data_IF_021181073576
#
_entry.id   IF_021181073576
#
_cell.length_a   1.000
_cell.length_b   1.000
_cell.length_c   1.000
_cell.angle_alpha   90.00
_cell.angle_beta   90.00
_cell.angle_gamma   90.00
#
_symmetry.space_group_name_H-M   'P 1'
#
loop_
_entity.id
_entity.type
_entity.pdbx_description
1 polymer ?
#
# COMPACT_ATOMS: atom_id res chain seq x y z
N UNK A 1 -4.08 -3.36 4.62
CA UNK A 1 -3.34 -4.40 4.47
C UNK A 1 -2.36 -3.72 4.17
N UNK A 2 -2.08 -2.52 3.59
CA UNK A 2 -0.30 -1.85 3.29
C UNK A 2 0.59 -1.89 4.15
N UNK A 3 -0.38 -1.63 5.63
CA UNK A 3 0.84 -1.10 6.81
C UNK A 3 1.79 -2.62 7.08
N UNK A 4 0.72 -4.11 6.93
CA UNK A 4 1.13 -5.35 7.29
C UNK A 4 2.49 -5.34 6.00
N UNK A 5 2.62 -4.91 5.11
CA UNK A 5 3.92 -5.08 4.25
C UNK A 5 4.58 -4.30 3.95
N UNK A 6 4.66 -3.70 4.52
CA UNK A 6 5.48 -2.20 5.09
C UNK A 6 6.15 -2.66 6.20
N UNK A 7 5.85 -3.53 7.26
CA UNK A 7 5.63 -4.02 8.87
C UNK A 7 6.80 -5.44 7.73
N UNK A 8 6.37 -5.86 7.44
CA UNK A 8 7.20 -6.96 6.94
C UNK A 8 8.60 -6.49 5.97
N UNK A 9 8.65 -6.05 5.37
CA UNK A 9 9.60 -4.91 4.52
C UNK A 9 10.70 -4.48 5.56
N UNK A 10 9.98 -3.86 6.80
CA UNK A 10 10.58 -3.60 7.59
C UNK A 10 11.39 -4.98 8.63
N UNK A 11 10.89 -6.02 8.77
CA UNK A 11 11.12 -6.73 9.96
C UNK A 11 11.49 -7.91 9.42
N UNK A 12 11.58 -7.89 7.70
CA UNK A 12 12.54 -9.14 7.62
C UNK A 12 12.54 -8.77 5.91
N UNK A 13 13.66 -9.53 5.74
CA UNK A 13 14.34 -9.86 4.42
C UNK A 13 13.30 -10.90 3.40
N UNK A 14 13.01 -10.61 2.41
CA UNK A 14 12.18 -11.19 1.45
C UNK A 14 13.31 -12.35 1.10
N UNK A 15 13.08 -13.93 1.07
CA UNK A 15 14.54 -14.75 0.49
C UNK A 15 13.21 -15.46 -0.72
N UNK A 16 12.44 -15.67 -0.74
CA UNK A 16 11.80 -16.57 -1.69
C UNK A 16 10.09 -16.15 -1.90
N UNK A 17 9.81 -16.26 -3.34
CA UNK A 17 8.16 -16.23 -3.54
C UNK A 17 8.25 -17.43 -4.61
N UNK A 18 7.42 -18.11 -3.86
CA UNK A 18 7.00 -19.06 -5.02
C UNK A 18 5.73 -18.96 -4.95
N UNK A 19 5.17 -19.41 -6.11
CA UNK A 19 3.75 -18.87 -6.88
C UNK A 19 3.32 -20.73 -7.14
N UNK A 20 2.21 -21.17 -6.24
CA UNK A 20 1.42 -22.42 -6.55
C UNK A 20 0.35 -22.25 -7.61
N UNK A 21 -0.30 -22.92 -8.79
CA UNK A 21 -1.01 -23.52 -9.18
C UNK A 21 -2.19 -22.68 -8.71
N UNK A 22 -3.12 -22.30 -9.57
CA UNK A 22 -4.59 -21.94 -9.21
C UNK A 22 -5.53 -23.15 -8.14
N UNK A 23 -4.80 -24.37 -8.79
CA UNK A 23 -5.61 -25.62 -8.56
C UNK A 23 -5.19 -26.38 -7.23
N UNK A 24 -4.03 -25.44 -6.92
CA UNK A 24 -3.21 -25.97 -5.39
C UNK A 24 -4.41 -26.38 -4.45
N UNK A 25 -5.64 -25.50 -4.20
CA UNK A 25 -6.49 -25.77 -3.31
C UNK A 25 -7.87 -26.08 -3.52
N UNK A 26 -7.90 -26.62 -4.76
CA UNK A 26 -9.65 -26.59 -5.48
C UNK A 26 -9.73 -27.65 -5.22
N UNK A 27 -9.14 -28.97 -4.70
CA UNK A 27 -9.65 -30.42 -3.70
C UNK A 27 -10.68 -29.86 -2.53
N UNK A 28 -9.93 -29.04 -2.00
CA UNK A 28 -10.26 -28.25 -0.77
C UNK A 28 -11.63 -26.82 -0.56
N UNK A 29 -12.12 -26.96 -2.23
CA UNK A 29 -12.92 -26.14 -2.54
C UNK A 29 -12.24 -24.79 -2.48
N UNK A 30 -11.11 -24.22 -2.69
CA UNK A 30 -10.64 -23.03 -2.99
C UNK A 30 -10.11 -23.00 -3.85
N UNK A 31 -10.01 -21.90 -4.81
CA UNK A 31 -9.90 -21.87 -6.53
C UNK A 31 -9.09 -20.44 -6.42
N UNK A 32 -8.33 -20.30 -5.58
CA UNK A 32 -7.43 -19.08 -5.34
C UNK A 32 -5.85 -19.00 -5.68
N UNK A 33 -5.54 -18.11 -6.54
CA UNK A 33 -3.88 -17.76 -6.89
C UNK A 33 -3.38 -17.76 -5.12
N UNK A 34 -2.43 -18.39 -5.30
CA UNK A 34 -1.80 -18.60 -3.99
C UNK A 34 -0.47 -18.24 -4.02
N UNK A 35 0.73 -18.34 -3.13
CA UNK A 35 2.08 -18.07 -3.21
C UNK A 35 2.65 -18.34 -2.03
N UNK A 36 3.44 -19.43 -1.60
CA UNK A 36 4.45 -19.49 -0.55
C UNK A 36 5.56 -18.18 -0.23
N UNK A 37 5.24 -17.37 0.93
CA UNK A 37 7.12 -16.42 0.87
C UNK A 37 7.77 -17.11 1.95
N UNK A 38 8.93 -16.92 1.81
CA UNK A 38 9.70 -17.58 2.81
C UNK A 38 10.49 -15.56 3.19
N UNK A 39 10.34 -15.91 4.64
CA UNK A 39 11.09 -14.55 5.03
C UNK A 39 12.24 -14.49 6.05
N UNK A 40 13.39 -13.99 6.23
CA UNK A 40 14.42 -14.14 7.25
C UNK A 40 14.00 -12.75 7.90
N UNK A 41 14.29 -13.07 9.37
CA UNK A 41 14.22 -12.09 10.07
C UNK A 41 15.43 -11.07 10.43
N UNK A 42 15.15 -9.46 10.41
CA UNK A 42 16.36 -8.58 10.72
C UNK A 42 16.90 -8.73 12.10
N UNK A 43 18.25 -8.40 11.65
CA UNK A 43 18.62 -7.89 13.11
C UNK A 43 17.70 -6.38 13.19
N UNK A 44 17.97 -6.47 14.97
CA UNK A 44 17.28 -5.15 15.38
C UNK A 44 18.01 -3.95 14.71
N UNK A 45 19.41 -4.00 14.51
CA UNK A 45 19.99 -2.77 13.99
C UNK A 45 19.46 -2.17 12.52
N UNK A 46 19.14 -3.45 11.48
CA UNK A 46 18.75 -3.26 10.65
C UNK A 46 17.06 -2.94 9.80
N UNK A 47 16.32 -3.23 10.85
CA UNK A 47 14.96 -3.19 11.59
C UNK A 47 14.95 -1.49 11.40
N UNK A 48 15.25 -1.36 12.70
CA UNK A 48 15.75 0.57 12.94
C UNK A 48 16.26 1.45 11.55
N UNK A 49 17.37 0.93 11.20
CA UNK A 49 17.98 1.82 10.03
C UNK A 49 16.72 1.91 8.93
N UNK A 50 16.14 0.77 8.38
CA UNK A 50 15.20 0.79 7.29
C UNK A 50 14.34 1.71 7.73
N UNK A 51 13.44 1.30 8.87
CA UNK A 51 12.28 2.44 9.52
C UNK A 51 12.66 3.88 9.86
N UNK A 52 14.10 4.21 9.96
CA UNK A 52 14.24 5.65 10.19
C UNK A 52 14.46 6.09 8.92
N UNK A 53 15.65 5.41 8.07
CA UNK A 53 14.82 5.71 6.38
C UNK A 53 13.96 6.01 5.82
N UNK A 54 12.80 4.92 6.12
CA UNK A 54 11.52 5.68 5.33
C UNK A 54 11.09 6.66 6.06
N UNK A 55 11.38 6.59 7.23
CA UNK A 55 10.60 8.17 8.02
C UNK A 55 11.04 9.19 7.85
N UNK A 56 12.29 9.45 7.48
CA UNK A 56 13.02 10.69 7.00
C UNK A 56 12.36 10.88 5.40
N UNK A 57 12.28 10.02 4.62
CA UNK A 57 12.07 9.85 3.37
C UNK A 57 10.38 10.48 3.38
N UNK A 58 9.45 9.97 4.27
CA UNK A 58 8.30 10.78 4.37
C UNK A 58 7.97 12.28 4.68
N UNK A 59 8.94 12.50 5.46
CA UNK A 59 8.68 13.91 5.94
C UNK A 59 9.54 14.50 4.49
N UNK A 60 10.60 14.15 4.21
CA UNK A 60 11.36 14.96 3.27
C UNK A 60 10.36 15.69 2.11
N UNK A 61 8.96 14.17 1.46
CA UNK A 61 8.51 14.45 0.56
C UNK A 61 7.37 15.04 1.05
N UNK A 62 7.01 15.32 2.14
CA UNK A 62 6.15 15.74 2.30
C UNK A 62 6.57 17.57 2.45
N UNK A 63 7.66 17.63 2.93
CA UNK A 63 8.32 19.07 2.51
C UNK A 63 8.28 19.85 1.73
N UNK A 64 9.38 18.46 0.81
CA UNK A 64 9.35 19.34 -0.80
C UNK A 64 8.59 19.84 -1.76
N UNK A 65 7.08 18.80 -1.39
CA UNK A 65 5.55 18.91 -2.05
C UNK A 65 5.02 19.99 -1.27
N UNK A 66 5.42 20.65 -0.05
CA UNK A 66 4.59 21.72 0.58
C UNK A 66 3.51 21.09 1.44
N UNK A 67 3.07 19.82 1.59
CA UNK A 67 1.93 19.03 1.70
C UNK A 67 1.26 19.75 2.70
N UNK A 68 1.38 20.04 4.13
CA UNK A 68 1.00 20.57 5.00
C UNK A 68 0.73 21.95 5.10
N UNK A 69 1.27 23.29 3.83
CA UNK A 69 1.02 24.39 3.66
C UNK A 69 -0.65 24.51 2.40
N UNK A 70 -0.44 22.74 1.60
CA UNK A 70 -1.22 23.18 0.52
C UNK A 70 -2.81 22.51 0.89
N UNK A 71 -2.28 21.54 1.92
CA UNK A 71 -3.73 21.12 3.08
C UNK A 71 -4.43 22.34 3.42
N UNK A 72 -3.72 23.13 4.23
CA UNK A 72 -4.38 23.94 5.11
C UNK A 72 -4.61 25.03 4.10
N UNK A 73 -3.77 25.76 3.28
CA UNK A 73 -4.56 26.26 1.80
C UNK A 73 -5.77 25.90 1.81
N UNK A 74 -6.09 24.76 0.90
CA UNK A 74 -7.16 24.08 0.42
C UNK A 74 -8.41 24.04 1.75
N UNK A 75 -8.29 23.95 3.08
CA UNK A 75 -9.24 24.19 4.22
C UNK A 75 -9.79 25.64 4.06
N UNK A 76 -8.56 25.91 4.13
CA UNK A 76 -8.79 27.70 4.03
C UNK A 76 -10.07 27.87 3.02
N UNK A 77 -9.58 27.87 1.98
CA UNK A 77 -10.29 27.70 1.05
C UNK A 77 -12.02 27.81 0.89
N UNK A 78 -11.77 25.89 1.38
CA UNK A 78 -13.19 25.53 1.61
C UNK A 78 -14.29 25.93 2.88
N UNK A 79 -13.44 26.41 4.00
CA UNK A 79 -14.19 26.98 4.79
C UNK A 79 -14.58 28.41 4.74
N UNK A 80 -14.48 29.36 3.43
CA UNK A 80 -14.35 30.65 3.38
C UNK A 80 -15.49 30.51 2.11
N UNK A 81 -15.27 29.90 1.35
CA UNK A 81 -16.42 29.27 0.19
C UNK A 81 -17.66 29.11 1.03
N UNK A 82 -17.53 28.04 2.30
CA UNK A 82 -18.91 28.01 2.91
C UNK A 82 -19.51 29.08 3.46
N UNK A 83 -18.79 29.82 3.95
CA UNK A 83 -19.35 31.47 4.62
C UNK A 83 -19.52 32.13 3.60
N UNK A 84 -18.99 32.06 2.29
CA UNK A 84 -19.76 33.10 1.17
C UNK A 84 -20.89 32.52 1.03
N UNK A 85 -21.16 30.64 0.86
CA UNK A 85 -23.05 30.24 0.63
C UNK A 85 -23.61 30.73 1.81
N UNK A 86 -23.47 30.65 2.45
CA UNK A 86 -24.60 31.24 3.73
C UNK A 86 -24.37 32.80 4.03
N UNK A 87 -23.91 33.61 3.67
CA UNK A 87 -23.98 34.90 3.06
C UNK A 87 -25.15 34.87 1.70
N UNK A 88 -24.76 34.55 0.83
CA UNK A 88 -25.51 34.69 -0.40
C UNK A 88 -27.14 34.21 -0.20
N UNK A 89 -27.14 33.19 0.40
CA UNK A 89 -28.53 32.41 0.76
C UNK A 89 -28.82 33.25 1.58
N UNK A 90 -28.40 33.33 2.77
CA UNK A 90 -29.36 34.88 3.72
C UNK A 90 -29.78 36.08 2.97
N UNK A 91 -28.93 36.45 1.80
CA UNK A 91 -28.91 37.81 1.24
C UNK A 91 -30.02 37.21 0.12
N UNK A 92 -30.10 36.09 -0.13
CA UNK A 92 -31.41 35.95 -1.30
C UNK A 92 -32.99 35.22 -1.03
N UNK A 93 -32.88 34.80 0.98
CA UNK A 93 -33.90 34.71 1.28
C UNK A 93 -33.85 35.33 3.01
N UNK A 94 -34.30 36.45 3.28
CA UNK A 94 -33.91 37.23 4.28
C UNK A 94 -34.92 37.04 5.41
N UNK A 95 -35.87 36.32 5.13
CA UNK A 95 -36.78 36.12 6.27
C UNK A 95 -36.63 34.18 6.50
N UNK A 96 -36.00 33.79 5.53
CA UNK A 96 -35.55 32.26 6.28
C UNK A 96 -34.64 32.09 7.54
N UNK A 97 -34.82 31.80 8.75
CA UNK A 97 -34.11 30.76 9.85
C UNK A 97 -32.89 30.16 9.33
N UNK A 98 -32.08 30.51 10.52
CA UNK A 98 -30.83 29.86 9.98
C UNK A 98 -30.67 28.40 9.89
N UNK A 99 -31.66 27.45 10.16
CA UNK A 99 -31.99 26.22 10.02
C UNK A 99 -32.41 25.88 8.23
N UNK A 100 -32.95 26.89 8.17
CA UNK A 100 -32.96 26.80 6.86
C UNK A 100 -32.40 27.05 6.11
N UNK A 101 -31.86 28.32 6.01
CA UNK A 101 -30.22 28.56 4.96
C UNK A 101 -29.54 27.05 5.17
N UNK A 102 -29.31 26.38 6.14
CA UNK A 102 -28.51 25.60 6.17
C UNK A 102 -29.05 23.91 5.14
N UNK A 103 -30.12 23.72 4.95
CA UNK A 103 -30.69 23.11 4.59
C UNK A 103 -30.61 23.36 2.85
N UNK A 104 -30.71 24.79 2.46
CA UNK A 104 -30.74 25.29 0.92
C UNK A 104 -29.12 24.87 0.75
N UNK A 105 -28.03 25.13 1.69
CA UNK A 105 -26.76 25.19 0.81
C UNK A 105 -26.21 23.39 1.21
N UNK A 106 -27.08 23.16 1.71
CA UNK A 106 -26.82 21.20 2.33
C UNK A 106 -26.50 20.21 1.13
N UNK A 107 -27.20 20.65 -0.20
CA UNK A 107 -26.24 19.41 -1.37
C UNK A 107 -24.86 20.47 -1.88
N UNK A 108 -24.62 21.87 -1.52
CA UNK A 108 -23.65 22.42 -2.17
C UNK A 108 -22.41 22.45 -1.25
N UNK A 109 -22.34 22.01 0.40
CA UNK A 109 -21.68 21.75 1.40
C UNK A 109 -21.23 20.64 0.88
N UNK A 110 -21.85 19.68 0.62
CA UNK A 110 -21.49 18.23 0.22
C UNK A 110 -20.88 18.26 -1.18
N UNK A 111 -21.19 18.46 -1.77
CA UNK A 111 -20.26 19.06 -3.58
C UNK A 111 -18.96 19.33 -2.31
N UNK A 112 -18.65 20.69 -2.44
CA UNK A 112 -17.32 21.05 -2.02
C UNK A 112 -16.95 20.28 -1.14
N UNK A 113 -17.34 19.60 -0.15
CA UNK A 113 -16.61 18.96 0.71
C UNK A 113 -15.97 17.56 0.17
N UNK A 114 -16.80 17.16 -0.83
CA UNK A 114 -16.28 16.32 -1.94
C UNK A 114 -15.30 16.50 -2.31
N UNK A 115 -15.42 17.92 -3.45
CA UNK A 115 -14.45 18.46 -4.47
C UNK A 115 -12.75 18.17 -3.54
N UNK A 116 -13.57 19.27 -2.23
CA UNK A 116 -12.83 18.93 -1.14
C UNK A 116 -11.50 17.80 -0.96
N UNK A 117 -12.21 16.51 -0.71
CA UNK A 117 -11.59 15.48 -0.22
C UNK A 117 -11.11 14.47 -1.33
N UNK A 118 -11.33 15.11 -2.65
CA UNK A 118 -10.80 14.08 -3.62
C UNK A 118 -9.87 15.23 -4.26
N UNK A 119 -9.58 16.47 -4.20
CA UNK A 119 -7.96 17.03 -4.35
C UNK A 119 -6.71 16.28 -3.32
N UNK A 120 -7.30 16.07 -2.14
CA UNK A 120 -6.69 15.79 -0.59
C UNK A 120 -6.24 14.36 -1.37
N UNK A 121 -7.59 13.88 -1.73
CA UNK A 121 -6.57 12.39 -2.67
C UNK A 121 -5.68 12.31 -3.26
N UNK A 122 -6.64 13.12 -4.14
CA UNK A 122 -5.38 13.47 -5.91
C UNK A 122 -4.00 12.97 -5.18
N UNK A 123 -3.64 14.58 -4.14
CA UNK A 123 -2.35 14.60 -3.74
C UNK A 123 -1.75 13.86 -2.76
N UNK A 124 -2.31 12.76 -2.50
CA UNK A 124 -1.46 11.60 -1.80
C UNK A 124 -1.18 10.59 -2.02
N UNK A 125 -2.08 10.65 -3.65
CA UNK A 125 -2.11 9.49 -4.65
C UNK A 125 -0.53 10.08 -4.98
N UNK A 126 -0.24 10.84 -5.26
CA UNK A 126 0.82 11.32 -6.36
C UNK A 126 2.05 11.50 -5.21
N UNK A 127 1.81 11.88 -3.92
CA UNK A 127 3.01 11.95 -3.15
C UNK A 127 3.17 10.59 -2.94
N UNK A 128 2.35 9.73 -2.44
CA UNK A 128 2.56 8.17 -2.10
C UNK A 128 3.26 7.09 -3.84
N UNK A 129 3.10 8.30 -4.90
CA UNK A 129 4.13 7.39 -6.26
C UNK A 129 5.12 7.63 -5.98
N UNK A 130 5.71 9.48 -5.36
CA UNK A 130 7.08 10.21 -5.50
C UNK A 130 7.97 9.28 -3.99
N UNK A 131 7.24 8.76 -3.27
CA UNK A 131 7.54 8.42 -2.56
C UNK A 131 7.76 6.29 -2.60
N UNK A 132 6.93 5.89 -3.24
CA UNK A 132 7.52 4.44 -3.90
C UNK A 132 8.82 4.77 -4.29
N UNK A 133 8.79 5.59 -5.53
CA UNK A 133 10.09 5.86 -6.07
C UNK A 133 10.74 5.80 -5.54
N UNK A 134 11.05 7.14 -4.59
CA UNK A 134 12.57 7.07 -3.64
C UNK A 134 12.88 6.11 -2.53
N UNK A 135 11.94 5.39 -2.12
CA UNK A 135 12.02 4.33 -1.44
C UNK A 135 12.90 3.28 -2.38
N UNK A 136 12.35 2.70 -3.50
CA UNK A 136 13.23 2.06 -4.33
C UNK A 136 14.49 2.21 -4.37
N UNK A 137 14.80 3.53 -4.72
CA UNK A 137 16.28 4.24 -5.12
C UNK A 137 16.82 3.85 -3.61
N UNK A 138 16.35 4.52 -2.65
CA UNK A 138 16.91 4.71 -0.92
C UNK A 138 17.24 3.45 -0.46
N UNK A 139 16.23 2.30 -0.72
CA UNK A 139 16.66 1.45 -0.06
C UNK A 139 17.88 0.59 -0.98
N UNK A 140 18.76 -0.73 0.15
CA UNK A 140 19.22 -1.81 -0.72
C UNK A 140 19.23 -2.47 -1.32
N UNK A 141 19.27 -2.73 -2.67
CA UNK A 141 18.69 -3.90 -3.47
C UNK A 141 19.15 -5.15 -2.98
N UNK A 142 17.99 -6.22 -3.26
CA UNK A 142 18.72 -7.91 -2.82
C UNK A 142 17.83 -8.51 -3.28
N UNK A 143 19.06 -9.74 -4.15
CA UNK A 143 18.16 -10.98 -4.84
C UNK A 143 17.06 -11.56 -4.12
N UNK A 144 15.97 -11.63 -4.28
CA UNK A 144 15.20 -12.99 -4.16
C UNK A 144 14.77 -14.09 -4.97
N UNK A 145 15.12 -15.01 -4.37
CA UNK A 145 14.56 -16.25 -5.32
C UNK A 145 12.88 -16.56 -5.73
N UNK A 146 12.68 -16.34 -7.31
CA UNK A 146 11.04 -16.68 -7.64
C UNK A 146 10.96 -17.57 -8.39
N UNK A 147 10.25 -18.51 -8.06
CA UNK A 147 9.94 -20.09 -8.64
C UNK A 147 8.23 -19.58 -8.84
N UNK A 148 8.31 -20.51 -10.08
CA UNK A 148 6.35 -21.09 -10.36
C UNK A 148 6.58 -22.53 -10.35
N UNK A 149 5.13 -22.36 -9.77
CA UNK A 149 5.37 -24.01 -9.78
C UNK A 149 3.85 -24.77 -10.50
N UNK A 150 3.75 -25.27 -11.85
CA UNK A 150 2.79 -26.06 -12.47
C UNK A 150 1.96 -26.98 -11.77
N UNK A 151 2.56 -27.72 -11.48
CA UNK A 151 2.74 -29.13 -11.08
C UNK A 151 3.14 -29.55 -9.93
N UNK A 152 2.45 -29.72 -8.99
CA UNK A 152 2.64 -29.86 -7.43
C UNK A 152 2.74 -31.16 -6.82
N UNK A 153 2.40 -32.33 -7.34
CA UNK A 153 2.65 -33.72 -7.17
C UNK A 153 0.75 -33.90 -6.92
N UNK A 154 -0.02 -33.04 -7.71
CA UNK A 154 -1.36 -33.70 -7.61
C UNK A 154 -2.41 -32.30 -8.40
N UNK A 155 -3.21 -32.66 -8.88
CA UNK A 155 -4.17 -31.91 -10.01
C UNK A 155 -5.66 -31.22 -8.78
N UNK A 156 -6.37 -30.90 -9.79
CA UNK A 156 -7.65 -29.80 -8.85
C UNK A 156 -8.65 -30.68 -8.29
N UNK A 157 -8.54 -32.32 -8.55
CA UNK A 157 -9.47 -32.88 -8.30
C UNK A 157 -8.67 -33.73 -6.82
N UNK A 158 -7.05 -33.54 -6.31
CA UNK A 158 -6.57 -34.23 -5.83
C UNK A 158 -6.01 -35.57 -5.89
N UNK A 159 -5.72 -35.87 -6.99
CA UNK A 159 -5.14 -37.01 -7.97
C UNK A 159 -4.21 -36.71 -8.02
N UNK A 160 -3.11 -37.49 -7.44
CA UNK A 160 -1.60 -37.54 -7.53
C UNK A 160 -1.18 -37.30 -8.71
N UNK A 161 -0.36 -36.54 -9.19
CA UNK A 161 0.26 -36.19 -10.65
C UNK A 161 1.54 -37.46 -10.77
N UNK A 162 2.32 -37.70 -11.48
CA UNK A 162 3.41 -37.92 -12.13
C UNK A 162 4.34 -37.01 -11.70
N UNK A 163 4.78 -35.64 -11.35
CA UNK A 163 5.76 -34.86 -11.31
C UNK A 163 5.47 -34.11 -9.74
N UNK A 164 5.97 -33.63 -9.87
CA UNK A 164 6.30 -32.50 -8.51
C UNK A 164 7.24 -31.49 -8.60
N UNK A 165 7.23 -30.09 -9.13
CA UNK A 165 8.50 -29.29 -9.32
C UNK A 165 8.95 -28.57 -8.26
N UNK A 166 8.21 -28.82 -6.90
CA UNK A 166 8.35 -28.54 -5.53
C UNK A 166 9.61 -29.11 -5.39
N UNK A 167 9.73 -30.33 -5.41
CA UNK A 167 11.57 -31.12 -4.71
C UNK A 167 12.19 -30.06 -5.81
N UNK A 168 12.46 -30.00 -7.25
CA UNK A 168 13.21 -28.95 -7.46
C UNK A 168 13.61 -27.70 -6.91
N UNK A 169 12.51 -26.86 -7.13
CA UNK A 169 12.43 -25.43 -6.68
C UNK A 169 12.77 -26.08 -5.00
N UNK A 170 12.83 -26.57 -4.11
CA UNK A 170 13.28 -26.78 -2.99
C UNK A 170 14.48 -26.93 -2.69
N UNK A 171 15.23 -27.57 -3.92
CA UNK A 171 16.89 -27.74 -4.10
C UNK A 171 17.51 -26.39 -4.18
N UNK A 172 16.71 -25.64 -5.34
CA UNK A 172 17.30 -24.53 -5.98
C UNK A 172 17.31 -23.59 -4.71
N UNK A 173 15.75 -23.09 -3.96
CA UNK A 173 15.51 -22.43 -2.54
C UNK A 173 16.68 -22.95 -1.49
N UNK A 174 17.27 -24.22 -1.27
CA UNK A 174 18.14 -24.53 -0.69
C UNK A 174 19.45 -23.84 -1.08
N UNK A 175 19.75 -23.90 -1.48
CA UNK A 175 20.74 -23.35 -2.50
C UNK A 175 21.00 -22.17 -2.63
N UNK A 176 20.49 -21.01 -2.47
CA UNK A 176 20.24 -19.74 -2.76
C UNK A 176 20.01 -19.38 -1.19
N UNK A 177 19.44 -20.23 -0.37
CA UNK A 177 19.91 -19.92 0.98
C UNK A 177 20.61 -20.12 1.83
N UNK A 178 21.56 -21.20 1.45
CA UNK A 178 23.04 -21.17 1.69
C UNK A 178 24.20 -20.14 1.22
N UNK A 179 23.62 -19.79 -0.43
CA UNK A 179 24.49 -18.46 -0.63
C UNK A 179 24.15 -17.28 0.05
N UNK A 180 22.80 -17.16 0.26
CA UNK A 180 22.86 -16.06 1.21
C UNK A 180 23.17 -15.75 2.13
N UNK A 181 23.39 -16.63 2.96
CA UNK A 181 23.78 -17.34 4.62
C UNK A 181 25.49 -16.66 4.63
N UNK A 182 26.19 -17.14 3.63
CA UNK A 182 27.27 -16.92 3.16
C UNK A 182 27.83 -15.23 3.08
N UNK A 183 26.76 -14.58 2.18
CA UNK A 183 27.26 -13.80 1.78
C UNK A 183 26.71 -12.63 2.06
N UNK A 184 25.71 -12.69 3.08
CA UNK A 184 24.99 -11.45 3.71
C UNK A 184 25.25 -11.87 5.24
N UNK A 185 25.63 -10.62 6.04
CA UNK A 185 25.80 -10.71 7.29
C UNK A 185 24.54 -10.05 8.30
#
# INVERSE_FOLDING_TARGET
MQYVRDNIEEMYRIVAVVSMPQTAFTATGAGVKSSVLFLRKHKQEISEKIFNKKNQLKEQIKADNNFSKTISQWEKERNDTIKELEKTAKEQNPTATKKEIGEIIKDEKVKLQQAFTDKVNLLKEELNDKYFTAKQTALDDYPIFMAIAEDIGYDATGRNTSNNELIEIGNELANFIEHINKTEK
#
